data_IF_498565966805
#
_entry.id   IF_498565966805
#
_cell.length_a   1.000
_cell.length_b   1.000
_cell.length_c   1.000
_cell.angle_alpha   90.00
_cell.angle_beta   90.00
_cell.angle_gamma   90.00
#
_symmetry.space_group_name_H-M   'P 1'
#
loop_
_entity.id
_entity.type
_entity.pdbx_description
1 polymer ?
#
# COMPACT_ATOMS: atom_id res chain seq x y z
N UNK A 1 -23.05 3.98 19.84
CA UNK A 1 -21.37 3.67 19.18
C UNK A 1 -20.88 2.69 18.97
N UNK A 2 -20.89 2.32 17.35
CA UNK A 2 -20.60 0.87 17.58
C UNK A 2 -19.47 0.81 16.81
N UNK A 3 -18.75 0.04 17.66
CA UNK A 3 -16.78 -0.23 17.45
C UNK A 3 -16.92 -0.93 16.21
N UNK A 4 -17.32 -1.02 15.37
CA UNK A 4 -17.28 -1.34 13.97
C UNK A 4 -17.08 -0.51 12.84
N UNK A 5 -17.64 0.57 13.31
CA UNK A 5 -17.46 2.08 12.24
C UNK A 5 -16.09 2.58 12.21
N UNK A 6 -15.45 2.70 13.43
CA UNK A 6 -13.72 3.05 13.35
C UNK A 6 -12.87 2.36 12.93
N UNK A 7 -12.82 0.45 12.77
CA UNK A 7 -11.91 0.35 11.59
C UNK A 7 -12.20 0.23 9.97
N UNK A 8 -13.26 0.66 9.94
CA UNK A 8 -13.95 1.03 8.20
C UNK A 8 -13.13 2.56 8.19
N UNK A 9 -13.67 3.06 8.87
CA UNK A 9 -13.60 4.94 8.29
C UNK A 9 -11.79 4.69 8.49
N UNK A 10 -11.00 3.73 9.37
CA UNK A 10 -9.33 3.89 9.63
C UNK A 10 -8.81 3.08 8.07
N UNK A 11 -9.40 2.01 8.28
CA UNK A 11 -8.80 1.13 6.93
C UNK A 11 -9.45 2.34 5.59
N UNK A 12 -10.60 3.33 5.20
CA UNK A 12 -10.55 3.88 4.35
C UNK A 12 -9.58 5.26 4.36
N UNK A 13 -9.67 5.65 5.33
CA UNK A 13 -8.43 6.70 5.67
C UNK A 13 -6.87 6.36 5.43
N UNK A 14 -6.76 4.69 5.36
CA UNK A 14 -5.20 4.53 5.63
C UNK A 14 -5.41 4.09 4.03
N UNK A 15 -6.23 3.67 3.45
CA UNK A 15 -6.57 3.55 1.81
C UNK A 15 -6.15 5.00 1.11
N UNK A 16 -6.70 6.06 1.43
CA UNK A 16 -6.23 7.10 0.94
C UNK A 16 -5.09 7.55 1.19
N UNK A 17 -4.17 7.70 2.30
CA UNK A 17 -3.45 8.22 2.35
C UNK A 17 -2.17 7.25 1.45
N UNK A 18 -2.44 5.97 1.53
CA UNK A 18 -1.52 5.20 0.35
C UNK A 18 -1.51 5.62 -0.87
N UNK A 19 -3.05 5.81 -1.06
CA UNK A 19 -3.18 6.13 -2.91
C UNK A 19 -2.69 7.78 -2.93
N UNK A 20 -2.59 8.88 -2.01
CA UNK A 20 -1.80 10.34 -2.10
C UNK A 20 -0.25 10.10 -2.29
N UNK A 21 0.08 9.35 -1.40
CA UNK A 21 1.72 8.59 -1.68
C UNK A 21 2.28 7.79 -2.83
N UNK A 22 1.24 7.10 -3.09
CA UNK A 22 1.74 6.61 -4.35
C UNK A 22 1.19 7.64 -5.76
N UNK A 23 -0.07 8.46 -5.68
CA UNK A 23 -0.54 9.43 -6.82
C UNK A 23 1.19 10.27 -6.78
N UNK A 24 2.21 10.45 -5.80
CA UNK A 24 3.21 11.72 -6.11
C UNK A 24 4.30 10.56 -6.39
N UNK A 25 4.58 9.42 -6.68
CA UNK A 25 5.28 8.41 -7.32
C UNK A 25 6.17 9.23 -8.64
N UNK A 26 6.52 10.22 -8.42
CA UNK A 26 7.56 10.69 -9.73
C UNK A 26 8.37 9.74 -10.68
N UNK A 27 8.82 8.78 -9.79
CA UNK A 27 10.51 8.02 -10.43
C UNK A 27 11.30 8.24 -9.72
N UNK A 28 12.60 7.59 -9.66
CA UNK A 28 13.85 7.61 -9.23
C UNK A 28 13.98 7.28 -7.69
N UNK A 29 15.22 7.34 -6.96
CA UNK A 29 15.42 6.51 -5.45
C UNK A 29 15.24 7.45 -4.63
N UNK A 30 14.92 8.74 -4.36
CA UNK A 30 14.53 9.41 -3.54
C UNK A 30 12.88 9.74 -3.33
N UNK A 31 12.04 9.43 -4.46
CA UNK A 31 10.68 9.06 -4.17
C UNK A 31 10.65 7.65 -3.85
N UNK A 32 11.39 6.35 -4.33
CA UNK A 32 11.24 5.07 -4.07
C UNK A 32 11.30 5.12 -2.47
N UNK A 33 12.84 5.80 -1.77
CA UNK A 33 12.50 5.34 -0.45
C UNK A 33 11.33 6.26 0.56
N UNK A 34 10.67 7.30 -0.02
CA UNK A 34 9.62 7.80 0.77
C UNK A 34 8.22 6.99 0.54
N UNK A 35 7.84 6.42 -0.56
CA UNK A 35 7.04 5.94 -0.80
C UNK A 35 7.09 4.15 -0.04
N UNK A 36 8.34 3.43 0.32
CA UNK A 36 8.65 2.60 0.98
C UNK A 36 8.69 2.85 2.62
N UNK A 37 8.88 3.87 2.80
CA UNK A 37 8.39 4.58 4.45
C UNK A 37 7.09 4.62 4.62
N UNK A 38 6.41 5.59 3.90
CA UNK A 38 5.10 5.27 4.23
C UNK A 38 4.28 4.72 3.75
N UNK A 39 4.34 3.57 2.73
CA UNK A 39 3.59 2.21 2.62
C UNK A 39 4.03 1.21 3.57
N UNK A 40 5.33 0.81 4.49
CA UNK A 40 5.57 0.49 5.30
C UNK A 40 4.69 0.88 6.40
N UNK A 41 4.50 2.25 7.01
CA UNK A 41 3.80 2.13 8.13
C UNK A 41 2.05 2.12 7.43
N UNK A 42 1.68 2.24 6.71
CA UNK A 42 0.28 2.21 6.37
C UNK A 42 -0.01 0.70 6.22
N UNK A 43 0.48 -0.17 5.48
CA UNK A 43 0.38 -1.19 5.49
C UNK A 43 0.10 -2.06 6.69
N UNK A 44 1.31 -2.01 7.94
CA UNK A 44 1.66 -2.41 9.42
C UNK A 44 0.10 -1.93 10.06
N UNK A 45 -0.46 -0.86 9.34
CA UNK A 45 -1.86 -0.02 9.84
C UNK A 45 -2.81 -1.05 9.52
N UNK A 46 -3.01 -1.31 8.08
CA UNK A 46 -3.71 -1.69 8.11
C UNK A 46 -4.01 -3.49 8.02
N UNK A 47 -3.08 -3.87 8.72
CA UNK A 47 -2.97 -5.30 8.98
C UNK A 47 -3.94 -5.48 10.09
N UNK A 48 -3.35 -4.46 11.00
CA UNK A 48 -4.19 -4.76 12.31
C UNK A 48 -6.48 -4.35 11.80
N UNK A 49 -6.74 -3.97 11.18
CA UNK A 49 -8.00 -3.65 10.79
C UNK A 49 -9.06 -3.85 9.45
N UNK A 50 -7.79 -4.53 8.31
CA UNK A 50 -8.59 -4.31 7.44
C UNK A 50 -8.42 -6.78 7.24
N UNK A 51 -8.80 -6.74 5.86
CA UNK A 51 -9.19 -8.05 5.24
C UNK A 51 -7.47 -8.53 5.26
N UNK A 52 -6.76 -9.52 5.72
CA UNK A 52 -5.92 -10.51 6.23
C UNK A 52 -5.37 -10.81 4.27
N UNK A 53 -6.35 -10.95 3.89
CA UNK A 53 -6.03 -11.76 2.36
C UNK A 53 -5.33 -10.33 1.15
N UNK A 54 -5.94 -9.35 1.45
CA UNK A 54 -5.89 -7.84 1.16
C UNK A 54 -4.62 -7.56 1.16
N UNK A 55 -4.50 -7.75 3.11
CA UNK A 55 -3.29 -6.76 3.24
C UNK A 55 -2.08 -7.69 2.54
N UNK A 56 -1.86 -9.01 2.88
CA UNK A 56 -1.08 -10.02 2.35
C UNK A 56 -0.80 -9.74 0.70
N UNK A 57 -1.94 -9.20 0.33
CA UNK A 57 -1.17 -8.90 -1.29
C UNK A 57 -0.64 -7.80 -1.50
N UNK A 58 -0.73 -6.73 -0.56
CA UNK A 58 -0.02 -4.87 -0.40
C UNK A 58 1.23 -5.66 0.41
N UNK A 59 1.46 -6.75 1.06
CA UNK A 59 2.62 -6.97 1.63
C UNK A 59 3.36 -7.52 0.50
N UNK A 60 2.97 -8.18 -0.51
CA UNK A 60 3.82 -9.09 -1.35
C UNK A 60 4.32 -7.61 -2.30
N UNK A 61 3.74 -6.98 -2.93
CA UNK A 61 4.14 -6.22 -3.64
C UNK A 61 4.79 -5.12 -2.81
N UNK A 62 4.87 -4.39 -1.66
CA UNK A 62 5.51 -3.58 -1.54
C UNK A 62 6.95 -4.25 -1.05
N UNK A 63 7.00 -5.75 -1.01
CA UNK A 63 8.02 -6.01 -0.73
C UNK A 63 9.39 -6.65 -1.90
N UNK A 64 8.53 -6.50 -2.76
CA UNK A 64 9.36 -6.33 -4.42
C UNK A 64 9.99 -4.71 -4.63
N UNK A 65 9.01 -3.50 -3.98
CA UNK A 65 9.54 -2.30 -3.51
C UNK A 65 10.88 -2.55 -2.70
N UNK A 66 10.75 -2.94 -1.61
CA UNK A 66 11.60 -2.65 -0.37
C UNK A 66 13.34 -3.71 -1.21
N UNK A 67 12.79 -4.88 -1.95
CA UNK A 67 14.34 -5.32 -2.41
C UNK A 67 15.28 -4.74 -3.17
N UNK A 68 14.32 -3.70 -3.81
CA UNK A 68 14.67 -2.71 -4.97
C UNK A 68 15.18 -1.52 -4.24
N UNK A 69 14.75 -1.36 -3.21
CA UNK A 69 15.12 -0.06 -2.71
C UNK A 69 16.65 -0.62 -1.86
N UNK A 70 16.73 -2.02 -1.19
CA UNK A 70 17.66 -2.27 -0.16
C UNK A 70 18.68 -2.75 -1.55
N UNK A 71 18.70 -3.12 -2.48
CA UNK A 71 19.96 -3.59 -3.47
C UNK A 71 20.09 -2.14 -4.18
N UNK A 72 19.68 -1.55 -4.05
CA UNK A 72 20.19 -0.26 -4.67
C UNK A 72 21.60 0.54 -3.26
N UNK A 73 20.25 0.57 -2.04
CA UNK A 73 21.34 0.90 -1.01
C UNK A 73 22.58 0.00 -0.62
N UNK A 74 22.68 -1.59 -0.97
CA UNK A 74 23.84 -2.09 -0.68
C UNK A 74 24.92 -2.49 -1.44
N UNK A 75 24.76 -1.80 -2.61
CA UNK A 75 25.73 -1.09 -3.60
C UNK A 75 25.83 0.47 -3.52
N UNK A 76 25.66 1.29 -2.67
CA UNK A 76 25.99 2.03 -2.01
C UNK A 76 25.54 3.31 -3.43
N UNK A 77 24.23 2.93 -4.06
CA UNK A 77 23.33 3.59 -4.96
C UNK A 77 22.19 4.53 -5.00
N UNK A 78 22.63 5.75 -5.37
CA UNK A 78 21.36 6.72 -4.74
C UNK A 78 20.72 6.74 -6.76
N UNK A 79 20.78 6.14 -7.09
CA UNK A 79 19.59 5.76 -8.07
C UNK A 79 19.38 4.53 -9.13
N UNK A 80 18.57 4.34 -9.64
CA UNK A 80 17.63 3.63 -10.34
C UNK A 80 18.44 3.04 -11.45
N UNK A 81 18.39 2.13 -11.97
CA UNK A 81 19.06 1.45 -13.39
C UNK A 81 17.16 1.46 -14.13
N UNK A 82 17.47 1.87 -15.34
CA UNK A 82 16.49 2.00 -16.07
C UNK A 82 15.46 0.62 -15.81
N UNK A 83 15.59 -0.40 -15.55
CA UNK A 83 15.17 -1.27 -16.02
C UNK A 83 14.47 -1.79 -14.01
N UNK A 84 15.21 -1.04 -13.12
CA UNK A 84 14.49 -1.43 -11.73
C UNK A 84 13.42 0.05 -11.64
N UNK A 85 13.59 0.84 -12.49
CA UNK A 85 12.36 2.29 -12.79
C UNK A 85 11.52 1.70 -13.23
N UNK A 86 11.77 0.83 -14.68
CA UNK A 86 10.40 0.47 -15.45
C UNK A 86 9.44 -0.59 -14.46
N UNK A 87 10.30 -1.61 -13.69
CA UNK A 87 10.14 -2.37 -12.98
C UNK A 87 9.31 -1.81 -11.83
N UNK A 88 9.38 -0.96 -11.26
CA UNK A 88 8.67 0.03 -10.20
C UNK A 88 7.83 0.65 -10.40
N UNK A 89 7.74 0.89 -12.11
CA UNK A 89 6.35 1.38 -12.53
C UNK A 89 5.44 0.59 -11.93
N UNK A 90 5.70 -0.69 -12.65
CA UNK A 90 5.04 -1.46 -12.64
C UNK A 90 3.85 -1.94 -11.40
N UNK A 91 5.12 -1.88 -9.99
CA UNK A 91 4.52 -2.57 -8.68
C UNK A 91 3.70 -1.40 -8.23
N UNK A 92 4.09 -0.05 -8.35
CA UNK A 92 3.27 0.99 -8.34
C UNK A 92 1.98 1.36 -8.96
N UNK A 93 1.97 0.94 -9.93
CA UNK A 93 0.26 0.58 -10.59
C UNK A 93 -0.13 -0.45 -10.28
N UNK A 94 0.45 -1.51 -9.85
CA UNK A 94 -0.76 -3.02 -9.25
C UNK A 94 -0.53 -2.22 -7.69
N UNK A 95 -0.27 -1.69 -7.18
CA UNK A 95 -0.34 -0.74 -5.82
C UNK A 95 -1.60 -0.30 -5.65
N UNK A 96 -1.46 0.75 -6.88
CA UNK A 96 -2.51 1.47 -6.86
C UNK A 96 -4.01 0.96 -7.09
N UNK A 97 -4.39 -0.28 -8.20
CA UNK A 97 -5.17 -0.61 -8.76
C UNK A 97 -5.54 -1.48 -7.90
N UNK A 98 -5.19 -2.42 -6.78
CA UNK A 98 -5.20 -3.02 -5.52
C UNK A 98 -5.91 -2.21 -4.54
N UNK A 99 -5.46 -0.79 -4.21
CA UNK A 99 -5.88 -0.13 -3.51
C UNK A 99 -7.09 0.70 -3.68
N UNK A 100 -7.44 0.91 -5.33
CA UNK A 100 -8.43 1.14 -6.15
C UNK A 100 -9.62 0.37 -6.25
N UNK A 101 -9.26 -1.12 -6.39
CA UNK A 101 -10.28 -2.01 -6.64
C UNK A 101 -10.54 -2.60 -5.29
N UNK A 102 -9.87 -2.81 -3.92
CA UNK A 102 -10.36 -2.84 -2.62
C UNK A 102 -12.08 -2.51 -2.08
N UNK A 103 -12.76 -2.99 -2.03
CA UNK A 103 -14.37 -3.13 -1.95
C UNK A 103 -14.26 -2.98 0.09
N UNK A 104 -14.09 -1.90 0.49
CA UNK A 104 -14.35 -2.16 2.26
C UNK A 104 -16.05 -2.88 2.42
N UNK A 105 -15.82 -3.79 3.32
CA UNK A 105 -16.34 -4.56 4.06
C UNK A 105 -17.87 -3.70 4.16
N UNK A 106 -18.99 -3.83 3.20
CA UNK A 106 -20.05 -2.81 4.01
C UNK A 106 -20.40 -3.45 5.55
N UNK A 107 -20.51 -2.30 6.51
CA UNK A 107 -20.74 -1.96 7.67
C UNK A 107 -22.19 -3.02 7.70
N UNK A 108 -23.17 -3.18 6.67
CA UNK A 108 -24.13 -3.59 7.22
C UNK A 108 -24.75 -5.55 6.77
N UNK A 109 -24.43 -6.06 8.24
CA UNK A 109 -24.93 -7.26 8.06
C UNK A 109 -26.51 -7.09 9.24
N UNK A 110 -27.09 -5.95 9.34
CA UNK A 110 -28.22 -6.32 9.76
C UNK A 110 -29.67 -6.61 9.31
N UNK A 111 -29.77 -7.52 8.49
CA UNK A 111 -30.62 -8.34 8.08
C UNK A 111 -31.70 -9.04 9.33
N UNK A 112 -31.95 -8.29 9.71
CA UNK A 112 -33.36 -9.00 10.58
C UNK A 112 -33.73 -9.76 10.17
N UNK A 113 -33.83 -11.03 10.26
CA UNK A 113 -34.62 -11.94 9.71
C UNK A 113 -35.67 -12.50 10.68
N UNK A 114 -37.05 -11.72 10.15
CA UNK A 114 -38.06 -11.97 10.97
C UNK A 114 -38.62 -13.67 11.19
#
# INVERSE_FOLDING_TARGET
MTHEEVPHERAAHLRQLALDSLNTYGGGFADLERIDRDLKSIIRSLNDVADPSWTSSLLRLWGQLEIIYASALAEERLRLTQDEETYLQGVVANLVAEFQDYELPSAFGAGEGT
#
